data_IF_989918271248
#
_entry.id   IF_989918271248
#
_cell.length_a   1.000
_cell.length_b   1.000
_cell.length_c   1.000
_cell.angle_alpha   90.00
_cell.angle_beta   90.00
_cell.angle_gamma   90.00
#
_symmetry.space_group_name_H-M   'P 1'
#
loop_
_entity.id
_entity.type
_entity.pdbx_description
1 polymer ?
#
# COMPACT_ATOMS: atom_id res chain seq x y z
N UNK A 1 19.48 7.26 -3.26
CA UNK A 1 18.64 7.47 -2.45
C UNK A 1 17.55 6.18 -3.00
N UNK A 2 16.74 5.28 -2.33
CA UNK A 2 16.40 4.26 -2.65
C UNK A 2 14.47 4.80 -2.05
N UNK A 3 14.43 4.74 -3.20
CA UNK A 3 12.58 5.13 -3.72
C UNK A 3 11.98 4.22 -4.17
N UNK A 4 10.58 3.72 -3.74
CA UNK A 4 9.37 2.98 -3.75
C UNK A 4 8.24 3.64 -4.16
N UNK A 5 7.43 2.86 -4.75
CA UNK A 5 6.23 3.24 -4.76
C UNK A 5 5.67 1.61 -4.75
N UNK A 6 4.63 1.67 -4.00
CA UNK A 6 3.88 0.69 -3.57
C UNK A 6 2.62 0.55 -3.78
N UNK A 7 1.80 1.31 -4.13
CA UNK A 7 0.59 1.54 -4.69
C UNK A 7 0.69 2.33 -6.24
N UNK A 8 -0.17 1.39 -6.83
CA UNK A 8 -0.70 1.85 -8.29
C UNK A 8 -1.39 0.68 -8.65
N UNK A 9 -2.58 1.40 -9.81
CA UNK A 9 -3.78 0.88 -10.42
C UNK A 9 -3.47 0.23 -11.99
N UNK A 10 -3.88 -1.05 -12.55
CA UNK A 10 -3.76 -0.74 -13.94
C UNK A 10 -5.41 -0.83 -14.69
N UNK A 11 -4.89 -1.27 -15.88
CA UNK A 11 -6.38 -1.97 -16.60
C UNK A 11 -7.03 -3.25 -16.17
N UNK A 12 -6.44 -3.87 -15.07
CA UNK A 12 -7.44 -4.75 -13.93
C UNK A 12 -8.11 -4.46 -13.18
N UNK A 13 -7.94 -2.60 -12.23
CA UNK A 13 -9.34 -1.79 -11.95
C UNK A 13 -9.72 -1.39 -12.28
N UNK A 14 -11.20 -1.07 -12.37
CA UNK A 14 -12.36 -0.63 -13.16
C UNK A 14 -11.98 0.97 -13.28
N UNK A 15 -10.94 1.49 -12.37
CA UNK A 15 -10.85 2.86 -12.39
C UNK A 15 -9.47 2.79 -13.22
N UNK A 16 -8.69 2.08 -13.12
CA UNK A 16 -7.35 1.82 -13.88
C UNK A 16 -7.14 2.12 -15.34
N UNK A 17 -6.29 2.87 -15.75
CA UNK A 17 -6.29 3.40 -17.20
C UNK A 17 -4.91 2.49 -17.95
N UNK A 18 -4.16 2.58 -17.52
CA UNK A 18 -2.93 2.19 -18.33
C UNK A 18 -2.70 0.68 -17.64
N UNK A 19 -1.72 0.20 -18.94
CA UNK A 19 -1.27 -1.21 -18.43
C UNK A 19 -0.27 -1.51 -17.33
N UNK A 20 -0.10 -2.69 -16.83
CA UNK A 20 0.88 -2.92 -15.66
C UNK A 20 2.57 -2.43 -16.56
N UNK A 21 2.83 -2.90 -17.78
CA UNK A 21 4.00 -1.87 -18.20
C UNK A 21 4.43 -0.36 -18.62
N UNK A 22 3.36 -0.06 -19.05
CA UNK A 22 3.19 1.04 -18.62
C UNK A 22 3.52 2.02 -17.54
N UNK A 23 2.86 1.52 -16.62
CA UNK A 23 3.11 1.87 -14.90
C UNK A 23 4.60 2.00 -14.76
N UNK A 24 5.05 0.50 -15.11
CA UNK A 24 6.34 0.10 -14.71
C UNK A 24 7.33 1.09 -15.66
N UNK A 25 7.33 1.23 -16.38
CA UNK A 25 7.93 2.19 -17.49
C UNK A 25 7.99 4.04 -16.88
N UNK A 26 6.92 4.07 -16.71
CA UNK A 26 7.11 5.13 -16.31
C UNK A 26 7.54 5.37 -14.54
N UNK A 27 7.74 4.38 -14.18
CA UNK A 27 8.47 4.33 -12.56
C UNK A 27 9.82 4.16 -12.90
N UNK A 28 10.37 3.84 -14.14
CA UNK A 28 11.29 3.66 -14.22
C UNK A 28 12.22 4.95 -14.98
N UNK A 29 11.25 5.49 -15.78
CA UNK A 29 12.12 6.51 -16.62
C UNK A 29 11.36 7.80 -15.01
N UNK A 30 11.04 7.66 -14.13
CA UNK A 30 10.54 8.29 -12.35
C UNK A 30 12.31 8.17 -11.75
N UNK A 31 12.99 7.57 -12.15
CA UNK A 31 13.91 6.81 -11.24
C UNK A 31 13.43 6.34 -9.89
N UNK A 32 12.24 5.88 -9.80
CA UNK A 32 11.97 4.57 -8.75
C UNK A 32 12.44 3.12 -8.55
N UNK A 33 12.83 2.71 -7.87
CA UNK A 33 13.64 1.45 -7.63
C UNK A 33 13.02 -0.05 -7.33
N UNK A 34 11.54 0.58 -6.49
CA UNK A 34 10.77 -0.25 -6.34
C UNK A 34 9.43 -0.08 -6.84
N UNK A 35 8.71 -1.27 -7.90
CA UNK A 35 7.23 -0.84 -8.05
C UNK A 35 6.17 -1.93 -7.66
N UNK A 36 5.37 -1.36 -7.00
CA UNK A 36 4.12 -2.36 -6.53
C UNK A 36 2.88 -2.09 -7.19
N UNK A 37 2.08 -3.14 -7.90
CA UNK A 37 1.24 -3.36 -8.70
C UNK A 37 0.04 -3.87 -7.78
N UNK A 38 -1.08 -3.04 -7.39
CA UNK A 38 -1.75 -3.37 -6.54
C UNK A 38 -3.46 -2.97 -6.64
N UNK A 39 -3.74 -3.55 -7.65
CA UNK A 39 -4.96 -3.44 -8.32
C UNK A 39 -6.03 -3.55 -6.93
N UNK A 40 -7.36 -2.87 -7.21
CA UNK A 40 -8.54 -3.56 -6.74
C UNK A 40 -8.56 -5.36 -6.91
N UNK A 41 -8.76 -5.69 -5.32
CA UNK A 41 -9.66 -7.34 -5.82
C UNK A 41 -10.98 -7.15 -6.60
N UNK A 42 -12.01 -6.61 -5.51
CA UNK A 42 -13.10 -6.53 -6.09
C UNK A 42 -13.34 -6.97 -7.64
N UNK A 43 -12.53 -5.70 -8.33
CA UNK A 43 -12.37 -5.62 -9.86
C UNK A 43 -11.75 -7.09 -10.77
N UNK A 44 -11.15 -7.61 -10.07
CA UNK A 44 -10.63 -8.92 -10.79
C UNK A 44 -11.07 -10.10 -10.24
N UNK A 45 -11.65 -10.06 -9.35
CA UNK A 45 -12.98 -11.18 -8.83
C UNK A 45 -11.89 -12.04 -8.86
N UNK A 46 -12.36 -13.80 -9.66
CA UNK A 46 -12.11 -15.02 -9.84
C UNK A 46 -11.23 -14.79 -11.08
N UNK A 47 -10.07 -13.87 -11.39
CA UNK A 47 -9.22 -13.52 -12.16
C UNK A 47 -8.07 -13.21 -12.00
N UNK A 48 -8.07 -13.71 -10.30
CA UNK A 48 -6.71 -13.07 -9.24
C UNK A 48 -5.92 -14.41 -10.23
N UNK A 49 -6.26 -15.40 -10.31
CA UNK A 49 -4.84 -16.11 -10.45
C UNK A 49 -4.14 -15.74 -12.02
N UNK A 50 -4.87 -15.02 -13.16
CA UNK A 50 -4.90 -14.53 -14.31
C UNK A 50 -4.13 -13.42 -13.74
N UNK A 51 -4.40 -12.19 -13.41
CA UNK A 51 -3.62 -10.99 -13.16
C UNK A 51 -2.62 -11.28 -12.11
N UNK A 52 -2.08 -12.55 -11.07
CA UNK A 52 -0.62 -13.06 -10.43
C UNK A 52 0.14 -13.12 -11.46
N UNK A 53 -0.33 -14.13 -12.20
CA UNK A 53 0.77 -14.54 -13.80
C UNK A 53 1.02 -13.45 -14.64
N UNK A 54 0.40 -12.40 -14.89
CA UNK A 54 0.66 -11.99 -15.56
C UNK A 54 1.62 -10.55 -14.98
N UNK A 55 1.09 -10.13 -13.41
CA UNK A 55 2.61 -9.37 -13.03
C UNK A 55 3.74 -10.49 -12.60
N UNK A 56 3.47 -11.72 -12.55
CA UNK A 56 4.80 -12.79 -12.33
C UNK A 56 5.81 -12.26 -14.02
N UNK A 57 5.28 -12.14 -15.39
CA UNK A 57 5.33 -12.13 -16.09
C UNK A 57 6.53 -10.71 -16.29
N UNK A 58 5.69 -9.93 -15.88
CA UNK A 58 6.34 -8.24 -15.46
C UNK A 58 7.21 -8.23 -14.59
N UNK A 59 7.47 -9.06 -13.37
CA UNK A 59 8.74 -9.19 -12.69
C UNK A 59 10.02 -9.99 -13.74
N UNK A 60 10.04 -10.78 -14.36
CA UNK A 60 10.97 -11.44 -15.16
C UNK A 60 11.30 -10.33 -16.46
N UNK A 61 10.30 -9.65 -16.89
CA UNK A 61 10.78 -9.31 -18.35
C UNK A 61 11.12 -7.54 -17.88
N UNK A 62 11.11 -7.07 -16.71
CA UNK A 62 11.82 -5.73 -16.16
C UNK A 62 12.80 -5.88 -14.97
N UNK A 63 13.02 -7.62 -14.57
CA UNK A 63 14.12 -7.61 -13.36
C UNK A 63 15.38 -6.84 -13.60
N UNK A 64 15.87 -6.60 -14.50
CA UNK A 64 17.29 -6.22 -14.88
C UNK A 64 17.17 -4.64 -14.81
N UNK A 65 15.58 -3.80 -14.48
CA UNK A 65 15.82 -2.09 -14.65
C UNK A 65 14.98 -1.81 -13.22
N UNK A 66 14.02 -2.60 -12.79
CA UNK A 66 13.37 -2.24 -11.67
C UNK A 66 12.67 -3.64 -11.25
N UNK A 67 12.52 -3.31 -9.26
CA UNK A 67 12.14 -4.70 -8.65
C UNK A 67 10.45 -4.32 -8.89
N UNK A 68 10.08 -5.29 -9.65
CA UNK A 68 8.64 -5.26 -9.75
C UNK A 68 8.03 -6.46 -8.31
N UNK A 69 6.95 -5.58 -7.62
CA UNK A 69 6.09 -6.54 -6.35
C UNK A 69 4.80 -6.46 -7.25
N UNK A 70 4.32 -7.95 -6.50
CA UNK A 70 2.80 -8.38 -6.85
C UNK A 70 1.81 -8.05 -5.90
N UNK A 71 1.67 -6.89 -5.53
CA UNK A 71 0.22 -6.40 -4.74
C UNK A 71 -1.03 -6.95 -5.07
N UNK A 72 -1.85 -6.44 -4.12
CA UNK A 72 -3.50 -6.39 -4.46
C UNK A 72 -4.06 -5.79 -2.86
N UNK A 73 -4.64 -4.44 -3.53
CA UNK A 73 -5.49 -3.94 -2.81
C UNK A 73 -7.37 -4.61 -2.38
N UNK A 74 -7.22 -4.71 -0.96
CA UNK A 74 -8.33 -5.34 -0.50
C UNK A 74 -9.10 -4.31 0.33
N UNK A 75 -10.48 -4.39 0.09
CA UNK A 75 -11.96 -3.42 0.62
C UNK A 75 -12.23 -3.91 1.93
N UNK A 76 -12.06 -2.95 2.90
CA UNK A 76 -12.30 -4.04 4.05
C UNK A 76 -13.87 -3.26 4.80
N UNK A 77 -15.09 -3.64 3.54
CA UNK A 77 -16.10 -3.06 3.23
C UNK A 77 -16.99 -4.37 2.33
N UNK A 78 -18.22 -4.45 3.06
CA UNK A 78 -18.77 -4.42 4.23
C UNK A 78 -18.37 -5.86 4.97
N UNK A 79 -18.11 -7.10 4.84
CA UNK A 79 -17.24 -8.19 5.58
C UNK A 79 -16.09 -8.85 4.73
N UNK A 80 -15.64 -9.69 5.74
CA UNK A 80 -14.04 -10.08 4.77
C UNK A 80 -14.56 -11.28 4.33
N UNK A 81 -13.77 -11.05 3.21
CA UNK A 81 -14.08 -12.21 1.83
C UNK A 81 -12.85 -13.57 2.43
N UNK A 82 -13.34 -14.27 2.83
CA UNK A 82 -12.75 -15.46 3.54
C UNK A 82 -11.50 -17.05 2.74
N UNK A 83 -11.90 -16.26 1.29
CA UNK A 83 -11.22 -16.92 0.28
C UNK A 83 -9.64 -16.10 0.50
N UNK A 84 -9.70 -14.99 -0.10
CA UNK A 84 -8.83 -14.33 -0.02
C UNK A 84 -7.22 -14.55 0.64
N UNK A 85 -7.36 -14.80 1.81
CA UNK A 85 -5.80 -15.35 2.51
C UNK A 85 -5.54 -16.12 1.95
N UNK A 86 -6.25 -17.52 1.55
CA UNK A 86 -5.48 -18.47 1.03
C UNK A 86 -5.17 -18.29 -0.62
N UNK A 87 -6.01 -17.46 -1.78
CA UNK A 87 -5.87 -16.78 -2.85
C UNK A 87 -4.62 -15.83 -2.95
N UNK A 88 -4.31 -15.04 -2.25
CA UNK A 88 -2.88 -14.50 -1.79
C UNK A 88 -1.92 -14.64 -1.00
N UNK A 89 -1.87 -16.16 -1.27
CA UNK A 89 -0.73 -16.89 -0.48
C UNK A 89 0.86 -16.34 -1.04
N UNK A 90 0.49 -16.29 -2.51
CA UNK A 90 2.07 -16.21 -3.17
C UNK A 90 1.93 -14.48 -3.57
N UNK A 91 1.35 -14.02 -3.29
CA UNK A 91 1.25 -12.40 -3.50
C UNK A 91 2.58 -11.64 -2.45
N UNK A 92 3.21 -10.74 -3.26
CA UNK A 92 4.75 -9.91 -2.03
C UNK A 92 3.36 -9.58 -1.02
N UNK A 93 2.43 -9.05 -0.84
CA UNK A 93 1.88 -8.22 -0.37
C UNK A 93 0.50 -7.85 -0.29
N UNK A 94 -0.20 -7.27 0.63
CA UNK A 94 -1.76 -7.01 0.18
C UNK A 94 -1.49 -5.50 1.56
N UNK A 95 -2.81 -4.24 0.59
CA UNK A 95 -2.78 -3.41 1.28
C UNK A 95 -4.37 -3.76 1.70
N UNK A 96 -4.79 -3.07 2.70
CA UNK A 96 -6.23 -3.01 3.18
C UNK A 96 -7.06 -1.32 2.81
N UNK A 97 -7.73 -1.18 2.31
CA UNK A 97 -8.35 0.05 2.28
C UNK A 97 -9.68 0.33 3.00
N UNK A 98 -9.71 1.82 3.08
CA UNK A 98 -11.18 2.22 3.73
C UNK A 98 -10.72 1.93 5.19
N UNK A 99 -10.28 0.96 6.12
CA UNK A 99 -10.43 0.93 7.76
C UNK A 99 -10.92 2.41 8.31
N UNK A 100 -10.33 3.59 7.95
CA UNK A 100 -10.90 4.36 8.67
C UNK A 100 -12.54 5.44 8.08
N UNK A 101 -12.71 4.50 6.93
CA UNK A 101 -14.25 4.58 6.71
C UNK A 101 -15.46 4.38 8.10
N UNK A 102 -16.27 5.34 7.85
CA UNK A 102 -17.65 4.97 8.87
C UNK A 102 -17.95 3.40 8.18
N UNK A 103 -18.08 3.32 7.13
CA UNK A 103 -18.53 1.34 6.56
C UNK A 103 -17.50 0.40 6.83
N UNK A 104 -16.31 0.47 6.76
CA UNK A 104 -15.22 -0.46 6.76
C UNK A 104 -15.77 -1.68 8.18
N UNK A 105 -15.47 -2.48 8.09
CA UNK A 105 -16.03 -3.76 8.80
C UNK A 105 -15.13 -3.19 10.42
N UNK A 106 -15.87 -4.01 11.75
CA UNK A 106 -14.87 -3.89 12.76
C UNK A 106 -13.89 -4.28 12.95
N UNK A 107 -12.64 -3.44 13.96
CA UNK A 107 -10.94 -3.16 13.72
C UNK A 107 -11.06 -4.57 14.58
N UNK A 108 -11.35 -4.90 15.53
CA UNK A 108 -11.16 -6.02 16.14
C UNK A 108 -11.26 -7.09 15.25
N UNK A 109 -12.41 -7.07 14.15
CA UNK A 109 -12.89 -8.41 13.31
C UNK A 109 -11.66 -8.08 11.94
N UNK A 110 -10.97 -6.92 11.61
CA UNK A 110 -10.40 -6.90 10.74
C UNK A 110 -8.99 -7.55 10.95
N UNK A 111 -8.56 -7.28 12.43
CA UNK A 111 -7.33 -7.85 13.21
C UNK A 111 -7.29 -9.41 13.43
N UNK A 112 -8.53 -10.00 13.52
CA UNK A 112 -8.29 -11.38 13.15
C UNK A 112 -8.96 -11.91 11.60
N UNK A 113 -9.52 -11.38 10.73
CA UNK A 113 -9.02 -11.68 9.65
C UNK A 113 -8.15 -11.85 9.05
N UNK A 114 -6.94 -10.21 8.99
CA UNK A 114 -5.29 -10.14 9.18
C UNK A 114 -4.55 -11.16 9.53
N UNK A 115 -4.75 -11.96 10.17
CA UNK A 115 -4.11 -13.19 10.71
C UNK A 115 -3.81 -14.44 9.57
N UNK A 116 -4.65 -14.50 9.52
CA UNK A 116 -4.68 -15.48 7.99
C UNK A 116 -4.30 -15.32 7.13
N UNK A 117 -4.26 -13.82 6.59
CA UNK A 117 -3.07 -13.80 5.38
C UNK A 117 -1.14 -14.30 5.87
N UNK A 118 -0.62 -14.72 4.96
CA UNK A 118 1.06 -15.70 4.58
C UNK A 118 1.43 -14.40 4.43
N UNK A 119 1.29 -13.54 3.61
CA UNK A 119 1.99 -12.64 2.67
C UNK A 119 1.93 -11.12 3.61
N UNK A 120 2.44 -10.35 3.35
CA UNK A 120 3.06 -8.79 4.11
C UNK A 120 1.44 -8.05 4.02
N UNK A 121 1.30 -7.41 4.82
CA UNK A 121 0.38 -6.49 4.72
C UNK A 121 0.31 -5.26 5.31
N UNK A 122 -0.56 -4.36 4.83
CA UNK A 122 -0.45 -2.84 5.13
C UNK A 122 -1.77 -2.26 5.15
N UNK A 123 -2.02 -0.92 5.28
CA UNK A 123 -3.04 0.10 5.54
C UNK A 123 -2.74 0.77 4.39
N UNK A 124 -3.56 0.77 2.96
CA UNK A 124 -3.55 1.98 2.12
C UNK A 124 -4.50 2.93 2.76
N UNK A 125 -3.86 4.08 2.38
CA UNK A 125 -4.38 5.39 2.35
C UNK A 125 -5.47 5.65 4.00
N UNK A 126 -4.83 5.30 4.96
CA UNK A 126 -5.50 5.25 5.79
C UNK A 126 -4.72 6.05 7.15
N UNK A 127 -5.39 6.98 8.03
CA UNK A 127 -4.92 8.50 8.85
C UNK A 127 -5.02 7.55 10.25
N UNK A 128 -4.15 6.77 10.77
CA UNK A 128 -3.29 5.61 11.45
C UNK A 128 -4.04 6.50 12.92
N UNK A 129 -3.73 7.58 13.18
CA UNK A 129 -4.19 8.10 14.48
C UNK A 129 -5.02 8.38 15.00
N UNK A 130 -6.24 9.07 13.22
CA UNK A 130 -7.85 9.00 13.81
C UNK A 130 -8.10 7.73 13.77
N UNK A 131 -7.63 6.88 13.22
CA UNK A 131 -8.04 5.18 13.58
C UNK A 131 -7.79 4.78 14.71
N UNK A 132 -6.98 5.36 15.61
CA UNK A 132 -6.54 5.17 17.02
C UNK A 132 -7.32 5.87 17.98
N UNK A 133 -7.46 6.97 17.94
CA UNK A 133 -8.28 7.92 18.70
C UNK A 133 -9.98 7.23 18.56
N UNK A 134 -10.55 6.96 17.45
CA UNK A 134 -11.99 6.57 17.13
C UNK A 134 -11.81 5.23 17.68
N UNK A 135 -11.01 4.24 18.16
CA UNK A 135 -11.18 2.90 18.91
C UNK A 135 -10.40 3.39 20.33
N UNK A 136 -9.87 4.40 20.61
CA UNK A 136 -9.31 4.40 22.49
C UNK A 136 -7.88 3.60 21.95
N UNK A 137 -7.25 3.46 21.18
CA UNK A 137 -5.98 2.28 21.30
C UNK A 137 -4.47 2.91 21.12
N UNK A 138 -3.65 2.13 21.34
CA UNK A 138 -2.48 2.27 20.85
C UNK A 138 -2.20 1.72 19.44
N UNK A 139 -2.35 2.43 18.47
CA UNK A 139 -2.94 2.11 17.07
C UNK A 139 -1.45 1.12 16.93
N UNK A 140 -0.21 2.33 17.32
CA UNK A 140 0.98 2.14 16.23
C UNK A 140 1.72 0.50 16.83
N UNK A 141 1.50 0.22 18.37
CA UNK A 141 0.96 -1.08 19.15
C UNK A 141 0.53 -2.15 18.64
N UNK A 142 -0.49 -1.84 18.04
CA UNK A 142 -1.41 -3.01 17.37
C UNK A 142 -0.63 -3.07 16.18
N UNK A 143 -0.73 -1.87 15.61
CA UNK A 143 -0.05 -2.22 13.47
C UNK A 143 1.31 -3.07 14.22
N UNK A 144 2.19 -2.72 14.71
CA UNK A 144 3.41 -3.74 15.27
C UNK A 144 3.10 -5.16 15.56
N UNK A 145 2.01 -4.95 16.66
CA UNK A 145 2.02 -6.35 16.95
C UNK A 145 1.21 -7.43 16.19
N UNK A 146 0.06 -7.01 15.06
CA UNK A 146 0.13 -7.92 13.83
C UNK A 146 0.84 -7.51 12.73
N UNK A 147 2.22 -7.35 12.44
CA UNK A 147 2.63 -7.25 11.42
C UNK A 147 2.07 -6.13 9.92
N UNK A 148 1.57 -5.19 11.03
CA UNK A 148 0.71 -4.35 9.33
C UNK A 148 1.71 -3.24 9.50
N UNK A 149 2.14 -2.83 8.18
CA UNK A 149 2.86 -1.85 7.78
C UNK A 149 1.90 -0.43 7.50
N UNK A 150 2.13 0.93 7.49
CA UNK A 150 1.41 2.24 7.31
C UNK A 150 1.91 2.42 6.15
N UNK A 151 0.77 2.93 5.17
CA UNK A 151 1.36 3.60 3.98
C UNK A 151 0.97 4.79 3.80
N UNK A 152 2.10 5.50 3.16
CA UNK A 152 2.24 7.64 3.13
C UNK A 152 1.78 7.31 1.75
N UNK A 153 0.48 7.38 1.53
CA UNK A 153 -0.01 7.80 0.23
C UNK A 153 0.13 9.63 -0.48
N UNK A 154 0.64 9.06 -1.52
CA UNK A 154 1.22 10.67 -2.22
C UNK A 154 0.05 11.35 -3.08
N UNK A 155 -1.02 10.38 -3.35
CA UNK A 155 -2.10 11.14 -4.22
C UNK A 155 -2.32 12.65 -3.86
N UNK A 156 -2.37 13.24 -2.74
CA UNK A 156 -2.61 14.36 -2.31
C UNK A 156 -3.76 14.44 -2.24
N UNK A 157 -4.79 13.35 -1.86
CA UNK A 157 -5.98 13.04 -1.66
C UNK A 157 -6.58 13.32 -0.30
N UNK A 158 -5.46 13.06 0.57
CA UNK A 158 -5.39 12.39 2.06
C UNK A 158 -4.65 13.78 2.80
N UNK A 159 -5.37 14.20 3.97
CA UNK A 159 -5.09 15.57 5.00
C UNK A 159 -4.18 14.35 5.60
N UNK A 160 -3.85 13.20 6.03
CA UNK A 160 -2.93 12.88 6.92
C UNK A 160 -1.37 12.70 6.18
N UNK A 161 -1.36 12.76 5.08
CA UNK A 161 0.29 12.80 4.36
C UNK A 161 0.61 14.15 4.17
N UNK A 162 -0.39 15.51 4.25
CA UNK A 162 0.33 16.47 4.84
C UNK A 162 1.05 16.90 6.13
N UNK A 163 0.02 16.46 7.06
CA UNK A 163 0.12 16.55 8.59
C UNK A 163 1.20 15.51 8.76
N UNK A 164 1.66 14.65 8.27
CA UNK A 164 3.01 13.82 9.08
C UNK A 164 4.41 14.24 8.05
N UNK A 165 4.09 15.20 6.97
CA UNK A 165 5.80 15.93 6.13
C UNK A 165 5.47 16.80 7.24
N UNK A 166 4.86 17.28 8.14
CA UNK A 166 5.44 18.55 8.99
C UNK A 166 5.05 18.37 10.80
N UNK A 167 4.77 17.15 11.30
CA UNK A 167 4.00 16.97 12.23
C UNK A 167 5.21 16.25 13.25
N UNK A 168 6.59 17.02 13.74
CA UNK A 168 7.85 16.32 14.19
C UNK A 168 7.27 15.17 15.42
N UNK A 169 6.05 15.58 15.99
CA UNK A 169 5.18 14.69 16.83
C UNK A 169 5.42 13.03 16.80
N UNK A 170 4.02 12.95 15.13
CA UNK A 170 4.01 11.88 14.89
C UNK A 170 4.95 10.97 14.40
N UNK A 171 6.12 11.88 13.00
CA UNK A 171 7.50 11.58 12.46
C UNK A 171 7.84 11.11 13.95
N UNK A 172 8.12 11.40 15.12
CA UNK A 172 8.71 10.91 16.14
C UNK A 172 8.60 9.76 16.88
N UNK A 173 6.95 9.52 17.24
CA UNK A 173 6.25 8.49 17.42
C UNK A 173 6.29 7.11 16.57
N UNK A 174 6.48 7.46 15.38
CA UNK A 174 6.68 6.17 14.10
C UNK A 174 7.97 6.15 13.81
N UNK A 175 8.65 6.88 13.85
CA UNK A 175 10.55 6.56 13.93
C UNK A 175 10.83 5.70 15.59
N UNK A 176 10.25 6.01 16.79
CA UNK A 176 11.00 5.41 17.48
C UNK A 176 9.85 3.83 17.40
N UNK A 177 8.70 3.61 17.17
CA UNK A 177 8.08 2.59 17.07
C UNK A 177 8.82 1.59 16.37
N UNK A 178 8.89 1.63 15.11
CA UNK A 178 9.87 0.89 14.53
C UNK A 178 9.09 0.28 13.65
N UNK A 179 7.94 0.24 13.49
CA UNK A 179 6.74 -0.10 12.14
C UNK A 179 7.11 0.38 10.81
N UNK A 180 7.03 -0.57 10.14
CA UNK A 180 7.80 0.07 8.44
C UNK A 180 6.44 0.51 7.97
N UNK A 181 6.95 1.72 7.13
CA UNK A 181 6.38 2.41 6.40
C UNK A 181 6.95 2.30 5.05
N UNK A 182 5.33 2.10 4.12
CA UNK A 182 5.29 1.83 2.47
C UNK A 182 5.15 4.07 1.85
N UNK A 183 5.56 3.90 0.52
CA UNK A 183 5.38 5.08 -0.29
C UNK A 183 4.20 4.57 -0.96
N UNK A 184 3.06 5.22 -1.34
CA UNK A 184 2.15 4.77 -2.50
C UNK A 184 1.23 5.89 -3.27
N UNK A 185 1.35 6.20 -4.33
CA UNK A 185 0.94 6.90 -5.42
C UNK A 185 -0.52 7.26 -5.72
N UNK A 186 -0.91 5.65 -5.35
CA UNK A 186 -2.07 5.28 -5.98
C UNK A 186 -2.74 5.94 -7.21
N UNK A 187 -1.63 5.81 -8.03
CA UNK A 187 -1.75 5.99 -9.25
C UNK A 187 -3.00 5.30 -9.89
N UNK A 188 -4.13 5.94 -10.66
CA UNK A 188 -4.90 5.52 -11.59
C UNK A 188 -4.81 5.64 -12.85
N UNK A 189 -4.59 6.83 -13.23
CA UNK A 189 -3.65 7.53 -14.50
C UNK A 189 -2.41 8.66 -14.55
N UNK A 190 -1.37 8.09 -15.68
CA UNK A 190 -0.17 8.46 -15.64
C UNK A 190 -0.22 9.73 -15.83
N UNK A 191 -1.35 10.61 -16.28
CA UNK A 191 -1.27 11.76 -16.38
C UNK A 191 -1.02 12.89 -14.96
N UNK A 192 -1.16 11.82 -14.10
CA UNK A 192 -2.04 12.06 -12.81
C UNK A 192 -0.34 11.92 -11.46
N UNK A 193 0.65 11.13 -11.86
CA UNK A 193 1.76 10.84 -11.39
C UNK A 193 2.64 11.85 -10.95
N UNK A 194 2.33 11.72 -9.57
CA UNK A 194 2.97 12.53 -8.68
C UNK A 194 4.48 12.20 -7.80
N UNK A 195 5.67 12.13 -9.07
CA UNK A 195 6.47 11.95 -8.61
C UNK A 195 7.40 12.42 -7.84
N UNK A 196 7.18 14.08 -7.44
CA UNK A 196 7.93 15.17 -6.50
C UNK A 196 7.51 14.28 -5.56
N UNK A 197 5.66 14.41 -4.82
CA UNK A 197 5.35 13.89 -3.81
C UNK A 197 6.20 12.37 -3.20
N UNK A 198 6.12 11.57 -4.34
CA UNK A 198 6.36 10.10 -3.99
C UNK A 198 8.79 10.37 -4.07
N UNK A 199 9.12 11.32 -4.16
CA UNK A 199 10.23 11.60 -3.76
C UNK A 199 10.81 12.02 -2.26
N UNK A 200 9.63 12.82 -1.94
CA UNK A 200 9.48 13.41 -0.65
C UNK A 200 9.22 12.73 0.35
N UNK A 201 8.35 12.05 0.04
CA UNK A 201 7.89 11.06 1.00
C UNK A 201 8.91 10.07 1.39
N UNK A 202 9.73 9.24 0.45
CA UNK A 202 10.98 8.50 0.49
C UNK A 202 11.89 9.36 0.89
N UNK A 203 12.49 10.34 0.96
CA UNK A 203 13.21 11.19 1.67
C UNK A 203 13.10 11.63 2.76
N UNK A 204 12.08 11.78 3.14
CA UNK A 204 11.56 11.59 4.54
C UNK A 204 11.82 10.63 5.43
N UNK A 205 11.14 9.26 5.04
CA UNK A 205 11.81 8.45 5.45
C UNK A 205 12.97 7.85 5.92
N UNK A 206 13.94 8.14 4.67
CA UNK A 206 15.33 8.01 4.77
C UNK A 206 15.52 8.71 6.17
N UNK A 207 15.57 10.10 5.88
CA UNK A 207 15.98 11.31 6.69
C UNK A 207 15.29 10.76 8.35
N UNK A 208 14.76 10.33 8.53
CA UNK A 208 14.10 9.81 9.92
C UNK A 208 14.41 8.29 10.36
N UNK A 209 15.16 7.53 8.90
CA UNK A 209 15.54 6.14 9.85
C UNK A 209 14.10 5.11 9.67
N UNK A 210 13.13 5.52 8.94
CA UNK A 210 12.40 4.74 9.14
C UNK A 210 12.44 3.44 7.97
N UNK A 211 11.89 2.12 8.41
CA UNK A 211 12.09 1.10 7.97
C UNK A 211 11.06 1.32 6.75
N UNK A 212 11.60 0.88 5.72
CA UNK A 212 10.25 0.11 4.42
C UNK A 212 9.84 -1.02 4.90
N UNK A 213 8.94 -1.69 4.11
CA UNK A 213 8.44 -3.31 4.33
C UNK A 213 8.84 -4.05 3.54
#
# INVERSE_FOLDING_TARGET
>A
MYTVDLHNHTKFSYDGSNTPEEIIENAINSGIDVIGITDHQFTIGDNLPVYYEYIQHCKIKYADKIKVLCGLEIGTRPAPEQSLPIATRQFDYVLFECLDDSRAMDFYEFLEWRRQFVCKAGLAHTDIFALGERYGLDIIKVLRDNDIFWELNTSGNYNYYYDFLTNTKKQRIIKESGIPVSVGSDTHYLAEYRKKQIRRANQLLQELNIPLP
#
